data_IF_182148841586
#
_entry.id   IF_182148841586
#
_cell.length_a   1.000
_cell.length_b   1.000
_cell.length_c   1.000
_cell.angle_alpha   90.00
_cell.angle_beta   90.00
_cell.angle_gamma   90.00
#
_symmetry.space_group_name_H-M   'P 1'
#
loop_
_entity.id
_entity.type
_entity.pdbx_description
1 polymer ?
#
# COMPACT_ATOMS: atom_id res chain seq x y z
N UNK A 1 1.05 -11.36 -13.42
CA UNK A 1 -0.42 -12.16 -13.77
C UNK A 1 0.03 -13.35 -12.99
N UNK A 2 -1.65 -13.47 -11.85
CA UNK A 2 -1.96 -14.48 -10.94
C UNK A 2 -3.28 -15.29 -11.65
N UNK A 3 -3.52 -16.38 -11.36
CA UNK A 3 -5.17 -16.86 -11.71
C UNK A 3 -5.57 -17.44 -10.09
N UNK A 4 -6.97 -17.39 -10.07
CA UNK A 4 -7.43 -17.71 -8.64
C UNK A 4 -8.74 -18.22 -9.33
N UNK A 5 -8.86 -19.35 -8.71
CA UNK A 5 -10.70 -19.88 -9.10
C UNK A 5 -11.40 -19.61 -7.91
N UNK A 6 -12.28 -19.15 -8.28
CA UNK A 6 -13.44 -19.25 -7.64
C UNK A 6 -14.39 -20.17 -7.68
N UNK A 7 -15.28 -21.09 -6.59
CA UNK A 7 -16.21 -21.58 -6.73
C UNK A 7 -17.34 -20.76 -6.08
N UNK A 8 -18.43 -20.87 -6.64
CA UNK A 8 -19.84 -19.80 -6.28
C UNK A 8 -20.84 -21.12 -6.70
N UNK A 9 -21.40 -21.33 -5.16
CA UNK A 9 -22.79 -22.09 -5.07
C UNK A 9 -23.99 -22.00 -5.69
N UNK A 10 -24.53 -21.94 -6.21
CA UNK A 10 -26.01 -22.29 -6.56
C UNK A 10 -26.93 -22.35 -5.44
N UNK A 11 -26.71 -22.76 -4.42
CA UNK A 11 -27.74 -22.49 -3.20
C UNK A 11 -27.77 -21.09 -2.30
N UNK A 12 -29.38 -20.70 -2.06
CA UNK A 12 -28.99 -19.86 -1.67
C UNK A 12 -28.74 -19.50 -0.14
N UNK A 13 -28.69 -20.39 0.41
CA UNK A 13 -27.94 -19.93 2.15
C UNK A 13 -26.64 -19.40 1.96
N UNK A 14 -25.63 -19.69 0.57
CA UNK A 14 -24.34 -19.45 0.64
C UNK A 14 -24.31 -18.25 -0.12
N UNK A 15 -25.21 -17.78 -0.63
CA UNK A 15 -25.06 -16.53 -1.73
C UNK A 15 -24.34 -15.47 -1.33
N UNK A 16 -24.77 -15.07 0.28
CA UNK A 16 -24.43 -13.99 1.17
C UNK A 16 -22.52 -13.85 1.36
N UNK A 17 -22.27 -15.16 1.44
CA UNK A 17 -20.60 -15.59 2.24
C UNK A 17 -20.02 -15.97 0.41
N UNK A 18 -20.68 -16.04 -0.55
CA UNK A 18 -19.87 -16.14 -1.84
C UNK A 18 -19.74 -14.90 -2.34
N UNK A 19 -20.62 -13.97 -2.29
CA UNK A 19 -20.46 -12.75 -2.67
C UNK A 19 -19.87 -12.04 -1.89
N UNK A 20 -19.45 -12.17 -0.35
CA UNK A 20 -18.15 -11.12 0.51
C UNK A 20 -17.21 -12.22 -0.11
N UNK A 21 -16.98 -13.30 -0.30
CA UNK A 21 -15.77 -13.48 -0.88
C UNK A 21 -15.16 -12.96 -1.94
N UNK A 22 -16.20 -12.70 -3.04
CA UNK A 22 -15.44 -11.95 -4.56
C UNK A 22 -15.82 -10.47 -3.96
N UNK A 23 -16.82 -10.02 -3.23
CA UNK A 23 -16.30 -8.08 -3.01
C UNK A 23 -15.28 -8.27 -2.46
N UNK A 24 -14.65 -8.68 -1.26
CA UNK A 24 -13.38 -8.88 -1.03
C UNK A 24 -11.66 -9.21 -1.53
N UNK A 25 -12.28 -10.36 -2.57
CA UNK A 25 -11.43 -10.28 -3.34
C UNK A 25 -11.12 -8.96 -4.52
N UNK A 26 -12.08 -8.97 -5.49
CA UNK A 26 -12.28 -7.45 -5.82
C UNK A 26 -11.63 -6.17 -5.48
N UNK A 27 -12.15 -5.98 -4.42
CA UNK A 27 -11.26 -4.68 -3.13
C UNK A 27 -9.76 -4.48 -3.61
N UNK A 28 -8.87 -5.77 -3.70
CA UNK A 28 -7.51 -5.73 -3.12
C UNK A 28 -6.66 -6.60 -4.90
N UNK A 29 -7.47 -6.38 -6.08
CA UNK A 29 -7.06 -6.98 -7.05
C UNK A 29 -7.47 -6.80 -8.26
N UNK A 30 -6.74 -6.23 -9.48
CA UNK A 30 -7.13 -5.97 -10.66
C UNK A 30 -7.43 -6.83 -11.52
N UNK A 31 -8.72 -6.73 -11.77
CA UNK A 31 -9.01 -8.16 -13.06
C UNK A 31 -8.77 -7.75 -14.77
N UNK A 32 -7.88 -8.46 -14.87
CA UNK A 32 -7.56 -8.66 -16.16
C UNK A 32 -8.48 -9.23 -17.46
N UNK A 33 -8.71 -10.29 -16.44
CA UNK A 33 -9.35 -11.57 -17.52
C UNK A 33 -10.57 -12.04 -16.99
N UNK A 34 -11.95 -12.58 -16.92
CA UNK A 34 -12.70 -13.80 -16.43
C UNK A 34 -12.82 -14.80 -17.14
N UNK A 35 -13.30 -16.12 -16.97
CA UNK A 35 -13.51 -17.03 -17.83
C UNK A 35 -14.74 -17.72 -16.44
N UNK A 36 -15.88 -18.30 -17.16
CA UNK A 36 -16.70 -19.04 -16.53
C UNK A 36 -16.93 -20.60 -16.51
N UNK A 37 -16.93 -21.30 -16.06
CA UNK A 37 -17.72 -22.88 -16.52
C UNK A 37 -18.27 -23.37 -15.37
N UNK A 38 -19.35 -24.04 -15.46
CA UNK A 38 -20.47 -24.39 -14.64
C UNK A 38 -20.04 -26.37 -14.44
N UNK A 39 -19.58 -26.33 -13.26
CA UNK A 39 -19.57 -27.73 -12.81
C UNK A 39 -20.68 -28.67 -12.77
N UNK A 40 -20.80 -29.56 -13.29
CA UNK A 40 -22.54 -30.22 -13.49
C UNK A 40 -22.32 -31.34 -12.05
N UNK A 41 -21.43 -31.99 -12.37
CA UNK A 41 -21.08 -33.13 -10.67
C UNK A 41 -21.11 -32.60 -9.48
N UNK A 42 -20.93 -30.98 -9.20
CA UNK A 42 -20.93 -30.98 -7.63
C UNK A 42 -21.59 -29.46 -7.97
N UNK A 43 -22.50 -29.23 -8.82
CA UNK A 43 -23.44 -28.11 -8.88
C UNK A 43 -23.27 -26.50 -8.24
N UNK A 44 -21.81 -26.43 -8.74
CA UNK A 44 -21.39 -24.81 -8.90
C UNK A 44 -20.96 -24.16 -9.84
N UNK A 45 -20.50 -22.73 -9.86
CA UNK A 45 -20.29 -22.21 -11.23
C UNK A 45 -18.60 -21.71 -10.55
N UNK A 46 -18.05 -22.14 -11.72
CA UNK A 46 -16.78 -22.10 -11.63
C UNK A 46 -16.13 -21.00 -12.20
N UNK A 47 -15.62 -19.28 -11.57
CA UNK A 47 -15.20 -18.58 -11.96
C UNK A 47 -13.82 -18.56 -11.95
N UNK A 48 -12.48 -18.55 -13.05
CA UNK A 48 -11.18 -18.14 -13.49
C UNK A 48 -11.36 -17.01 -13.45
N UNK A 49 -10.56 -16.34 -12.35
CA UNK A 49 -9.70 -15.01 -12.59
C UNK A 49 -8.37 -14.64 -12.53
N UNK A 50 -8.05 -13.77 -13.81
CA UNK A 50 -6.80 -13.21 -14.14
C UNK A 50 -6.65 -12.31 -13.61
N UNK A 51 -6.02 -11.58 -12.54
CA UNK A 51 -5.37 -10.87 -12.17
C UNK A 51 -4.51 -10.46 -11.10
N UNK A 52 -3.64 -8.69 -11.35
CA UNK A 52 -2.68 -8.74 -10.37
C UNK A 52 -3.21 -8.38 -9.18
N UNK A 53 -2.24 -8.73 -8.76
CA UNK A 53 -2.92 -7.88 -7.25
C UNK A 53 -3.06 -6.41 -7.24
N UNK A 54 -3.66 -5.67 -6.88
CA UNK A 54 -3.72 -4.26 -6.59
C UNK A 54 -2.69 -4.00 -5.40
N UNK A 55 -1.52 -4.27 -5.64
CA UNK A 55 -0.69 -3.68 -4.48
C UNK A 55 -0.86 -2.67 -4.34
N UNK A 56 -0.93 -1.64 -2.78
CA UNK A 56 -0.12 -0.52 -2.72
C UNK A 56 1.18 -1.15 -2.68
N UNK A 57 2.02 -1.20 -3.74
CA UNK A 57 3.28 -1.91 -3.99
C UNK A 57 4.18 -2.41 -2.65
N UNK A 58 3.96 -3.20 -2.23
CA UNK A 58 4.24 -4.00 -0.83
C UNK A 58 3.90 -5.33 -0.66
N UNK A 59 4.47 -6.07 -1.63
CA UNK A 59 5.16 -7.61 -1.48
C UNK A 59 5.21 -8.57 -2.30
N UNK A 60 6.25 -8.71 -2.77
CA UNK A 60 7.10 -10.23 -3.18
C UNK A 60 7.97 -10.57 -3.73
N UNK A 61 9.37 -9.69 -2.44
CA UNK A 61 10.69 -10.57 -3.03
C UNK A 61 11.66 -9.88 -1.48
N UNK A 62 12.28 -10.79 -0.58
CA UNK A 62 13.07 -11.99 -0.18
C UNK A 62 13.23 -12.28 0.85
N UNK A 63 13.30 -13.12 1.74
CA UNK A 63 13.92 -13.66 3.01
C UNK A 63 14.09 -12.98 3.85
N UNK A 64 13.93 -14.18 4.90
CA UNK A 64 14.61 -14.28 6.78
C UNK A 64 15.47 -13.65 6.69
N UNK A 65 15.44 -12.26 7.48
CA UNK A 65 16.10 -12.41 9.35
C UNK A 65 15.83 -11.55 9.74
N UNK A 66 15.38 -11.62 11.09
CA UNK A 66 15.58 -10.19 12.72
C UNK A 66 14.61 -9.65 12.92
N UNK A 67 13.55 -9.85 13.40
CA UNK A 67 12.68 -8.83 14.08
C UNK A 67 13.17 -7.22 14.21
N UNK A 68 13.05 -6.24 13.52
CA UNK A 68 12.71 -4.92 13.81
C UNK A 68 11.75 -4.14 13.56
N UNK A 69 10.74 -3.94 15.01
CA UNK A 69 9.60 -3.37 14.56
C UNK A 69 9.96 -1.87 14.34
N UNK A 70 9.28 -1.81 12.95
CA UNK A 70 9.42 -0.63 11.88
C UNK A 70 7.91 0.60 12.77
N UNK A 71 8.61 2.18 13.03
CA UNK A 71 8.13 2.74 14.09
C UNK A 71 6.72 3.64 12.67
N UNK A 72 5.74 3.50 13.51
CA UNK A 72 4.50 3.85 13.08
C UNK A 72 3.57 4.47 14.72
N UNK A 73 3.62 5.72 13.65
CA UNK A 73 2.74 6.80 14.80
C UNK A 73 1.90 7.11 14.57
N UNK A 74 0.80 6.07 14.43
CA UNK A 74 -0.78 6.19 14.32
C UNK A 74 -1.55 6.92 15.27
N UNK A 75 -1.51 7.48 16.34
CA UNK A 75 -1.85 8.12 17.40
C UNK A 75 -1.41 8.75 18.52
N UNK A 76 -0.33 9.64 18.35
CA UNK A 76 0.04 10.58 19.17
C UNK A 76 -0.19 11.77 18.55
N UNK A 77 -0.09 12.94 19.56
CA UNK A 77 -0.25 14.47 19.42
C UNK A 77 1.16 14.94 18.73
N UNK A 78 1.09 15.86 17.39
CA UNK A 78 2.00 16.38 17.14
C UNK A 78 2.30 17.57 17.60
N UNK A 79 3.70 17.71 18.51
CA UNK A 79 4.20 18.97 18.16
C UNK A 79 4.37 20.16 17.52
N UNK A 80 4.02 21.55 17.81
CA UNK A 80 4.40 22.73 16.66
C UNK A 80 5.31 22.24 15.75
N UNK A 81 6.53 21.76 16.35
CA UNK A 81 7.46 21.89 15.26
C UNK A 81 7.58 20.46 14.11
N UNK A 82 7.08 19.96 14.81
CA UNK A 82 6.30 18.63 13.87
C UNK A 82 5.14 18.74 13.18
N UNK A 83 4.59 19.53 13.50
CA UNK A 83 3.14 20.21 12.42
C UNK A 83 3.71 21.12 11.36
N UNK A 84 4.87 21.55 11.53
CA UNK A 84 5.70 22.34 10.40
C UNK A 84 6.26 21.39 9.43
N UNK A 85 7.07 20.48 9.83
CA UNK A 85 7.82 19.96 9.13
C UNK A 85 7.02 18.88 8.47
N UNK A 86 5.32 18.58 9.31
CA UNK A 86 4.24 17.64 8.57
C UNK A 86 3.93 18.34 7.08
N UNK A 87 3.55 19.60 7.39
CA UNK A 87 2.92 20.75 6.37
C UNK A 87 4.38 20.86 5.42
N UNK A 88 5.43 21.10 5.34
CA UNK A 88 6.41 21.23 4.37
C UNK A 88 6.75 19.83 3.79
N UNK A 89 6.39 18.71 4.41
CA UNK A 89 6.20 17.17 3.60
C UNK A 89 4.93 17.22 2.70
N UNK A 90 4.01 17.97 2.85
CA UNK A 90 2.66 17.70 2.25
C UNK A 90 2.76 18.39 1.28
N UNK A 91 3.54 19.99 1.41
CA UNK A 91 3.63 20.78 0.33
C UNK A 91 4.20 20.01 -1.04
N UNK A 92 5.51 19.65 -0.40
CA UNK A 92 6.57 19.00 -1.11
C UNK A 92 6.11 18.16 -2.11
N UNK A 93 5.20 16.85 -1.43
CA UNK A 93 4.52 15.63 -1.75
C UNK A 93 3.40 16.21 -3.06
N UNK A 94 2.60 16.93 -3.06
CA UNK A 94 1.87 17.92 -3.61
C UNK A 94 2.31 17.94 -4.94
N UNK A 95 3.67 18.52 -4.57
CA UNK A 95 4.56 19.59 -5.80
C UNK A 95 4.61 17.93 -6.82
N UNK A 96 5.80 17.21 -5.90
CA UNK A 96 5.95 16.10 -6.33
C UNK A 96 5.02 15.05 -7.61
N UNK A 97 3.95 15.28 -6.84
CA UNK A 97 2.86 14.22 -7.23
C UNK A 97 2.42 14.93 -8.70
N UNK A 98 2.42 16.40 -8.72
CA UNK A 98 2.18 17.05 -9.96
C UNK A 98 3.10 17.08 -10.80
N UNK A 99 4.22 17.28 -10.52
CA UNK A 99 5.62 17.08 -12.06
C UNK A 99 5.61 15.51 -12.15
N UNK A 100 5.38 14.96 -11.43
CA UNK A 100 5.16 13.02 -11.79
C UNK A 100 3.97 12.53 -12.67
N UNK A 101 2.89 13.63 -12.46
CA UNK A 101 1.52 13.02 -12.74
C UNK A 101 0.94 11.63 -12.38
N UNK A 102 1.47 11.68 -11.08
CA UNK A 102 0.73 10.65 -10.49
C UNK A 102 0.34 10.95 -8.81
N UNK A 103 -0.79 10.45 -8.65
CA UNK A 103 -1.86 10.31 -7.45
C UNK A 103 -0.34 10.39 -6.00
N UNK A 104 -0.99 11.83 -4.76
CA UNK A 104 0.35 12.32 -3.95
C UNK A 104 0.26 10.71 -3.38
N UNK A 105 -0.27 9.85 -3.14
CA UNK A 105 -0.10 8.89 -1.74
C UNK A 105 0.67 7.67 -2.68
N UNK A 106 0.97 7.93 -4.10
CA UNK A 106 2.02 6.80 -4.44
C UNK A 106 3.36 7.66 -4.25
N UNK A 107 3.96 8.78 -4.03
CA UNK A 107 4.87 9.66 -3.94
C UNK A 107 5.13 9.35 -2.44
N UNK A 108 4.08 9.67 -1.27
CA UNK A 108 4.18 8.96 0.21
C UNK A 108 2.92 9.66 0.99
N UNK A 109 2.30 8.52 1.45
CA UNK A 109 1.34 8.33 2.26
C UNK A 109 1.05 9.03 3.73
N UNK A 110 -0.03 9.40 3.54
CA UNK A 110 -0.22 10.70 5.11
C UNK A 110 0.54 9.66 6.20
N UNK A 111 0.25 8.65 6.22
CA UNK A 111 1.12 7.68 7.41
C UNK A 111 2.40 7.97 7.73
N UNK A 112 3.45 7.94 6.15
CA UNK A 112 4.84 7.68 6.07
C UNK A 112 5.38 9.05 6.18
N UNK A 113 4.66 10.70 6.16
CA UNK A 113 4.63 12.02 6.51
C UNK A 113 4.72 11.96 7.64
N UNK A 114 3.39 11.50 8.49
CA UNK A 114 3.80 11.90 9.82
C UNK A 114 5.10 11.27 10.92
N UNK A 115 4.98 9.52 10.39
CA UNK A 115 6.39 8.80 10.97
C UNK A 115 7.81 9.11 10.00
N UNK A 116 7.61 10.12 9.54
CA UNK A 116 8.71 11.06 9.00
C UNK A 116 9.46 12.58 10.03
N UNK A 117 7.97 13.06 10.24
CA UNK A 117 8.05 14.39 11.07
C UNK A 117 8.14 14.25 12.21
N UNK A 118 7.79 12.73 12.85
CA UNK A 118 8.29 12.77 14.41
C UNK A 118 9.60 11.57 14.57
N UNK A 119 9.91 10.62 13.54
CA UNK A 119 11.60 10.41 13.49
C UNK A 119 12.73 11.06 13.19
N UNK A 120 12.10 12.21 12.61
CA UNK A 120 13.36 13.12 12.18
C UNK A 120 14.79 12.44 11.61
N UNK A 121 14.93 11.38 10.62
CA UNK A 121 15.42 11.30 10.10
C UNK A 121 17.08 12.14 9.27
N UNK A 122 17.93 11.93 9.88
CA UNK A 122 19.10 12.86 9.51
C UNK A 122 19.87 11.90 8.53
N UNK A 123 19.73 10.95 8.02
CA UNK A 123 19.97 10.02 6.84
C UNK A 123 19.19 9.21 6.43
N UNK A 124 19.62 8.93 5.09
CA UNK A 124 18.68 7.79 4.17
C UNK A 124 18.68 6.26 4.85
N UNK A 125 19.70 6.13 5.31
CA UNK A 125 19.23 4.95 6.03
C UNK A 125 18.10 4.70 6.89
N UNK A 126 18.03 5.86 7.65
CA UNK A 126 17.14 6.07 9.04
C UNK A 126 15.91 5.99 7.96
N UNK A 127 15.47 6.41 7.21
CA UNK A 127 14.07 6.39 6.10
C UNK A 127 13.71 5.14 6.27
N UNK A 128 14.57 4.09 6.13
CA UNK A 128 14.36 2.15 6.20
C UNK A 128 13.67 2.21 6.79
N UNK A 129 13.87 2.63 8.43
CA UNK A 129 13.05 2.03 9.49
C UNK A 129 11.67 2.44 9.55
N UNK A 130 11.58 3.90 8.81
CA UNK A 130 9.53 4.24 8.80
C UNK A 130 9.13 3.07 7.84
N UNK A 131 8.51 2.73 8.75
CA UNK A 131 6.81 1.89 8.32
C UNK A 131 6.67 2.54 6.90
N UNK A 132 6.92 2.25 5.93
CA UNK A 132 6.33 2.28 3.97
C UNK A 132 7.54 3.03 3.48
N UNK A 133 8.28 3.29 3.92
CA UNK A 133 10.01 4.04 3.02
C UNK A 133 10.55 2.62 2.64
N UNK A 134 10.44 2.17 1.23
CA UNK A 134 11.18 1.27 0.78
C UNK A 134 12.17 1.81 0.09
N UNK A 135 13.04 1.25 -0.18
CA UNK A 135 14.59 1.45 -0.89
C UNK A 135 14.04 2.41 -2.00
N UNK A 136 13.45 1.76 -2.87
CA UNK A 136 12.84 2.96 -4.57
C UNK A 136 12.37 4.25 -4.08
N UNK A 137 11.57 4.73 -2.94
CA UNK A 137 11.10 5.65 -1.75
C UNK A 137 13.01 6.70 -2.26
N UNK A 138 13.14 5.87 -1.29
CA UNK A 138 14.87 6.42 -0.36
C UNK A 138 15.38 6.72 -1.81
N UNK A 139 15.43 6.53 -2.82
CA UNK A 139 16.76 6.54 -3.56
C UNK A 139 16.31 7.25 -4.65
N UNK A 140 14.90 7.80 -4.73
CA UNK A 140 14.38 8.71 -5.53
C UNK A 140 13.81 10.04 -5.15
N UNK A 141 13.26 9.66 -3.86
CA UNK A 141 12.69 11.14 -2.57
C UNK A 141 13.55 11.60 -1.32
N UNK A 142 14.24 10.48 -1.01
CA UNK A 142 14.95 10.53 0.12
C UNK A 142 16.21 11.47 0.72
N UNK A 143 16.56 12.46 -0.66
CA UNK A 143 17.32 12.96 -0.46
C UNK A 143 16.61 14.58 -0.23
N UNK A 144 15.49 14.56 -1.16
CA UNK A 144 15.07 15.83 -1.02
C UNK A 144 13.87 15.99 -0.05
N UNK A 145 13.34 14.96 0.81
CA UNK A 145 12.89 14.76 1.91
C UNK A 145 14.03 15.19 3.43
N UNK A 146 15.24 14.82 2.90
CA UNK A 146 16.05 15.12 4.09
C UNK A 146 16.34 17.05 4.03
N UNK A 147 16.36 17.26 2.76
CA UNK A 147 16.52 18.60 3.09
C UNK A 147 15.43 19.51 3.18
N UNK A 148 14.04 18.87 3.38
CA UNK A 148 13.20 19.95 3.91
C UNK A 148 13.11 19.76 5.16
N UNK A 149 13.57 18.32 5.95
CA UNK A 149 13.83 18.20 7.26
C UNK A 149 14.87 19.58 8.01
N UNK A 150 15.94 19.35 6.95
CA UNK A 150 17.62 20.51 7.56
C UNK A 150 16.80 21.96 7.02
N UNK A 151 15.72 22.41 6.26
CA UNK A 151 15.54 23.33 6.05
C UNK A 151 14.18 24.21 6.93
N UNK A 152 13.08 23.35 8.08
CA UNK A 152 12.46 23.60 8.51
C UNK A 152 12.81 23.58 9.84
#
# INVERSE_FOLDING_TARGET
MKIKVLKIRIADEFLREDQKVIDRFLENHEIIKTETAFVHDEQFWSVVLYFNDLESALNKTSVKDSKTVKYSAEDEVLSNDEIKILDALKLWRSEKAKEQNLPTYFIATNKELVSVAKYKPAKKEELLDIKGFGKHKIENYGEEILEILESV
#
